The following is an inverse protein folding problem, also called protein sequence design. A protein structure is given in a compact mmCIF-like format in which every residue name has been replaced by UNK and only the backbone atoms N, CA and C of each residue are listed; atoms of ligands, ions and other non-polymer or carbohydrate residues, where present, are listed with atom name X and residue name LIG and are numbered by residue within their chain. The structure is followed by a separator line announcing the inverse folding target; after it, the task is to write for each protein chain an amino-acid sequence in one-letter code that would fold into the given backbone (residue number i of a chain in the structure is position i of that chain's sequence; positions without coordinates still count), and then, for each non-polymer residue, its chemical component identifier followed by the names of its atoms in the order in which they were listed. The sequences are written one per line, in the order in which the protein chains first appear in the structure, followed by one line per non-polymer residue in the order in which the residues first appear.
data_IF_053945353893
#
_entry.id   IF_053945353893
#
_cell.length_a   1.000
_cell.length_b   1.000
_cell.length_c   1.000
_cell.angle_alpha   90.00
_cell.angle_beta   90.00
_cell.angle_gamma   90.00
#
_symmetry.space_group_name_H-M   'P 1'
#
loop_
_entity.id
_entity.type
_entity.pdbx_description
1 polymer ?
#
# COMPACT_ATOMS: atom_id res chain seq x y z
N UNK A 1 -5.93 5.74 13.56
CA UNK A 1 -4.80 5.13 12.06
C UNK A 1 -5.38 4.74 11.08
N UNK A 2 -5.56 2.76 11.60
CA UNK A 2 -5.81 2.29 10.34
C UNK A 2 -7.19 2.61 9.81
N UNK A 3 -8.19 2.55 10.38
CA UNK A 3 -9.50 2.95 9.26
C UNK A 3 -9.43 4.20 9.35
N UNK A 4 -8.50 5.35 9.83
CA UNK A 4 -8.32 6.61 9.00
C UNK A 4 -7.48 6.51 7.65
N UNK A 5 -6.89 5.47 7.62
CA UNK A 5 -5.60 5.79 6.56
C UNK A 5 -6.65 5.17 4.94
N UNK A 6 -7.45 4.46 5.88
CA UNK A 6 -8.43 3.77 4.99
C UNK A 6 -9.54 4.20 4.24
N UNK A 7 -9.89 5.10 5.21
CA UNK A 7 -11.47 6.07 4.92
C UNK A 7 -10.34 7.29 3.93
N UNK A 8 -9.30 7.99 3.91
CA UNK A 8 -8.90 8.56 3.33
C UNK A 8 -8.20 8.16 1.95
N UNK A 9 -7.98 6.67 1.95
CA UNK A 9 -7.27 6.05 0.66
C UNK A 9 -8.86 5.97 -0.38
N UNK A 10 -9.59 5.74 0.27
CA UNK A 10 -11.13 5.38 -0.50
C UNK A 10 -11.26 6.47 -0.95
N UNK A 11 -11.62 7.73 -0.34
CA UNK A 11 -11.82 8.92 -0.57
C UNK A 11 -11.16 9.76 -1.63
N UNK A 12 -9.60 9.64 -1.59
CA UNK A 12 -9.08 10.07 -2.12
C UNK A 12 -9.28 8.58 -4.03
N UNK A 13 -9.78 7.76 -3.94
CA UNK A 13 -10.14 6.93 -5.11
C UNK A 13 -10.96 7.51 -5.36
N UNK A 14 -12.28 7.29 -4.87
CA UNK A 14 -12.99 7.94 -5.40
C UNK A 14 -13.58 9.45 -5.61
N UNK A 15 -12.88 10.22 -5.14
CA UNK A 15 -12.65 11.75 -6.19
C UNK A 15 -12.10 11.84 -6.93
N UNK A 16 -11.18 10.70 -7.66
CA UNK A 16 -10.15 10.72 -8.77
C UNK A 16 -9.11 11.57 -8.49
N UNK A 17 -8.90 11.24 -7.19
CA UNK A 17 -7.35 12.14 -6.89
C UNK A 17 -6.28 10.99 -6.45
N UNK A 18 -6.84 9.97 -7.03
CA UNK A 18 -5.66 8.69 -6.46
C UNK A 18 -6.23 7.26 -7.97
N UNK A 19 -4.95 7.18 -8.78
CA UNK A 19 -4.90 5.83 -9.33
C UNK A 19 -4.14 5.10 -8.49
N UNK A 20 -5.16 3.71 -8.16
CA UNK A 20 -4.08 2.34 -7.59
C UNK A 20 -2.95 2.31 -8.57
N UNK A 21 -1.60 1.99 -8.64
CA UNK A 21 -0.67 1.12 -9.97
C UNK A 21 0.21 0.22 -8.65
N UNK A 22 0.25 -0.78 -9.89
CA UNK A 22 1.08 -2.05 -9.24
C UNK A 22 2.59 -1.20 -9.26
N UNK A 23 3.35 -1.42 -7.88
CA UNK A 23 4.00 -1.30 -7.43
C UNK A 23 5.60 -2.30 -7.75
N UNK A 24 5.03 -3.45 -7.58
CA UNK A 24 6.15 -4.89 -7.63
C UNK A 24 5.68 -5.26 -9.78
N UNK A 25 7.21 -5.34 -9.78
CA UNK A 25 7.35 -6.14 -11.48
C UNK A 25 6.98 -7.38 -11.51
N UNK A 26 6.29 -7.79 -12.40
CA UNK A 26 6.18 -9.37 -13.04
C UNK A 26 7.72 -9.45 -13.28
N UNK A 27 8.32 -10.45 -12.80
CA UNK A 27 9.40 -11.39 -13.83
C UNK A 27 9.11 -11.70 -15.02
N UNK A 28 10.60 -11.82 -15.72
CA UNK A 28 10.29 -11.66 -17.37
C UNK A 28 9.44 -13.16 -17.40
N UNK A 29 10.22 -14.47 -17.01
CA UNK A 29 9.57 -15.60 -16.91
C UNK A 29 7.78 -15.79 -17.05
N UNK A 30 7.76 -14.85 -15.95
CA UNK A 30 5.89 -15.15 -15.44
C UNK A 30 5.33 -14.14 -16.23
N UNK A 31 5.74 -12.92 -16.69
CA UNK A 31 5.02 -12.06 -17.71
C UNK A 31 5.03 -12.98 -19.14
N UNK A 32 5.76 -13.62 -19.34
CA UNK A 32 5.36 -14.31 -20.67
C UNK A 32 4.49 -15.00 -20.92
N UNK A 33 4.00 -16.36 -19.80
CA UNK A 33 3.35 -16.93 -19.58
C UNK A 33 1.96 -16.02 -18.99
N UNK A 34 2.05 -14.97 -18.56
CA UNK A 34 0.64 -14.55 -18.22
C UNK A 34 -0.08 -13.69 -19.79
N UNK A 35 0.86 -13.54 -20.31
CA UNK A 35 0.57 -12.90 -21.72
C UNK A 35 0.21 -13.59 -22.57
N UNK A 36 0.84 -14.81 -22.95
CA UNK A 36 0.52 -15.92 -23.48
C UNK A 36 -1.04 -16.64 -23.62
N UNK A 37 -1.68 -16.51 -21.62
CA UNK A 37 -2.83 -16.63 -21.74
C UNK A 37 -4.09 -15.80 -22.32
N UNK A 38 -3.50 -14.61 -21.89
CA UNK A 38 -4.24 -13.14 -21.54
C UNK A 38 -3.40 -11.83 -22.71
N UNK A 39 -3.85 -11.53 -23.48
CA UNK A 39 -2.88 -10.52 -24.27
C UNK A 39 -3.37 -8.91 -23.82
N UNK A 40 -4.28 -8.71 -23.12
CA UNK A 40 -4.31 -7.50 -22.30
C UNK A 40 -4.56 -7.36 -20.92
N UNK A 41 -3.88 -8.85 -20.29
CA UNK A 41 -3.76 -8.75 -18.62
C UNK A 41 -2.61 -7.87 -18.55
N UNK A 42 -2.68 -7.27 -16.99
CA UNK A 42 -1.55 -6.38 -16.49
C UNK A 42 -0.90 -7.33 -15.74
N UNK A 43 0.14 -7.59 -16.25
CA UNK A 43 0.95 -8.88 -15.82
C UNK A 43 1.33 -8.35 -14.34
N UNK A 44 1.68 -6.95 -13.96
CA UNK A 44 2.28 -6.78 -13.00
C UNK A 44 1.02 -6.54 -11.73
N UNK A 45 -0.14 -5.78 -11.78
CA UNK A 45 -1.37 -5.86 -11.48
C UNK A 45 -1.42 -7.91 -10.92
N UNK A 46 -1.70 -8.48 -11.68
CA UNK A 46 -1.45 -9.56 -10.98
C UNK A 46 -0.60 -10.31 -10.25
N UNK A 47 0.70 -10.30 -10.87
CA UNK A 47 1.92 -10.51 -10.07
C UNK A 47 1.87 -10.33 -8.43
N UNK A 48 1.29 -8.64 -8.56
CA UNK A 48 1.33 -7.93 -7.46
C UNK A 48 0.45 -8.41 -6.26
N UNK A 49 -0.52 -9.00 -7.12
CA UNK A 49 -2.00 -10.00 -6.53
C UNK A 49 -1.38 -11.43 -5.30
N UNK A 50 -0.79 -11.48 -6.35
CA UNK A 50 -0.30 -12.76 -5.81
C UNK A 50 0.75 -13.13 -5.20
N UNK A 51 1.97 -12.37 -5.10
CA UNK A 51 2.59 -12.04 -4.04
C UNK A 51 1.92 -11.42 -2.63
N UNK A 52 1.10 -10.15 -2.65
CA UNK A 52 -0.01 -10.05 -0.84
C UNK A 52 -0.46 -10.82 -1.01
N UNK A 53 -1.29 -11.30 -1.53
CA UNK A 53 -1.77 -12.84 -0.90
C UNK A 53 -1.04 -13.81 -0.64
N UNK A 54 0.07 -14.33 -0.84
CA UNK A 54 0.74 -15.62 -0.58
C UNK A 54 1.59 -15.08 0.47
N UNK A 55 2.32 -14.26 0.58
CA UNK A 55 2.95 -13.65 1.07
C UNK A 55 2.30 -14.24 2.78
N UNK A 56 1.34 -13.83 2.94
CA UNK A 56 1.02 -14.39 4.45
C UNK A 56 0.89 -15.62 4.34
N UNK A 57 0.18 -16.74 3.28
CA UNK A 57 -0.22 -18.09 3.77
C UNK A 57 1.57 -18.59 4.17
N UNK A 58 2.31 -17.89 3.67
CA UNK A 58 3.87 -18.52 4.02
C UNK A 58 4.27 -18.20 5.33
N UNK A 59 4.18 -16.62 5.65
CA UNK A 59 4.37 -16.12 6.91
C UNK A 59 3.90 -16.62 8.33
N UNK A 60 2.51 -17.36 7.77
CA UNK A 60 1.80 -17.24 9.14
C UNK A 60 1.60 -19.10 9.17
N UNK A 61 2.20 -19.63 9.43
CA UNK A 61 2.36 -21.32 8.75
C UNK A 61 1.58 -22.04 10.04
N UNK A 62 1.31 -21.09 11.49
CA UNK A 62 0.53 -21.99 12.48
C UNK A 62 -0.64 -21.15 12.83
N UNK A 63 -1.20 -20.13 12.19
CA UNK A 63 -2.14 -19.44 12.17
C UNK A 63 -3.35 -20.53 11.69
N UNK A 64 -4.29 -19.59 11.99
CA UNK A 64 -5.96 -20.63 11.13
C UNK A 64 -5.62 -19.49 9.92
N UNK A 65 -4.83 -19.36 8.96
CA UNK A 65 -4.41 -18.28 7.71
C UNK A 65 -5.14 -18.31 6.80
N UNK A 66 -5.89 -19.43 6.12
CA UNK A 66 -7.32 -19.70 5.36
C UNK A 66 -8.32 -19.36 6.21
N UNK A 67 -8.60 -19.28 7.13
CA UNK A 67 -9.72 -18.74 7.52
C UNK A 67 -9.63 -17.32 8.55
N UNK A 68 -8.54 -17.21 9.22
CA UNK A 68 -8.60 -15.77 10.06
C UNK A 68 -6.95 -15.21 9.55
N UNK A 69 -7.25 -14.52 8.92
CA UNK A 69 -5.35 -14.14 8.63
C UNK A 69 -5.16 -13.29 10.18
N UNK A 70 -3.33 -13.53 10.19
CA UNK A 70 -3.18 -12.90 11.35
C UNK A 70 -2.64 -11.41 10.87
N UNK A 71 -3.04 -10.30 10.82
CA UNK A 71 -3.34 -9.47 10.30
C UNK A 71 -2.61 -8.55 11.01
N UNK A 72 -2.72 -8.56 12.35
CA UNK A 72 -1.91 -7.90 13.30
C UNK A 72 -0.31 -7.57 13.48
N UNK A 73 0.33 -8.47 12.43
CA UNK A 73 1.48 -7.91 12.23
C UNK A 73 1.95 -7.47 11.04
N UNK A 74 0.68 -7.30 10.47
CA UNK A 74 0.95 -6.79 9.15
C UNK A 74 0.65 -5.16 8.81
N UNK A 75 0.08 -5.05 10.06
CA UNK A 75 -0.63 -3.80 10.22
C UNK A 75 -0.08 -2.68 9.66
N UNK A 76 1.21 -2.26 9.79
CA UNK A 76 2.23 -1.09 9.90
C UNK A 76 2.47 -0.98 8.22
N UNK A 77 3.03 -1.89 8.18
CA UNK A 77 3.70 -2.62 6.82
C UNK A 77 1.85 -2.15 5.79
N UNK A 78 0.92 -2.71 6.36
CA UNK A 78 -0.29 -2.09 5.22
C UNK A 78 -0.89 -0.89 5.00
N UNK A 79 -0.25 -0.08 6.12
CA UNK A 79 -0.54 1.47 5.83
C UNK A 79 0.15 1.88 4.98
N UNK A 80 1.63 1.88 4.96
CA UNK A 80 2.59 2.15 4.53
C UNK A 80 2.52 2.13 3.22
N UNK A 81 1.41 0.47 2.63
CA UNK A 81 0.90 0.55 1.69
C UNK A 81 0.01 2.05 1.09
N UNK A 82 -0.82 1.99 1.55
CA UNK A 82 -1.79 3.04 1.70
C UNK A 82 -1.55 4.72 1.60
N UNK A 83 -0.74 4.99 2.18
CA UNK A 83 0.77 6.09 2.24
C UNK A 83 0.99 6.11 1.27
N UNK A 84 1.77 4.85 0.62
CA UNK A 84 2.83 5.43 -0.64
C UNK A 84 1.68 5.55 -1.39
N UNK A 85 0.56 5.09 -1.95
CA UNK A 85 -0.72 5.24 -3.10
C UNK A 85 -0.98 6.96 -3.13
N UNK A 86 -1.06 6.97 -1.88
CA UNK A 86 -1.49 8.77 -1.58
C UNK A 86 -0.33 9.50 -1.81
N UNK A 87 0.58 9.01 -2.21
CA UNK A 87 1.87 9.92 -2.29
C UNK A 87 2.66 10.37 -1.07
N UNK A 88 2.31 9.88 0.17
CA UNK A 88 2.53 10.78 1.32
C UNK A 88 3.88 10.04 1.99
N UNK A 89 4.82 10.41 3.13
CA UNK A 89 5.88 9.62 3.37
C UNK A 89 5.12 8.87 4.68
N UNK A 90 6.07 7.59 4.19
CA UNK A 90 5.58 6.21 5.30
C UNK A 90 6.67 6.30 6.27
N UNK A 91 7.49 6.52 5.84
CA UNK A 91 8.91 6.34 7.16
C UNK A 91 8.50 7.52 8.01
N UNK A 92 7.50 7.85 8.54
CA UNK A 92 7.35 8.59 9.50
C UNK A 92 7.99 8.55 10.96
N UNK A 93 9.02 8.13 11.10
CA UNK A 93 10.61 8.23 12.11
C UNK A 93 11.77 8.36 11.52
N UNK A 94 12.77 9.21 12.04
CA UNK A 94 13.74 9.65 11.84
C UNK A 94 14.53 8.33 11.51
N UNK A 95 16.21 8.81 11.75
CA UNK A 95 17.11 7.70 11.01
C UNK A 95 17.45 6.70 12.18
N UNK A 96 16.61 6.83 13.76
CA UNK A 96 16.68 5.76 14.48
C UNK A 96 15.47 5.17 14.86
N UNK A 97 14.76 4.86 13.62
CA UNK A 97 13.41 4.20 13.73
C UNK A 97 13.10 3.36 14.14
N UNK A 98 14.24 2.34 13.97
CA UNK A 98 14.45 0.81 14.21
C UNK A 98 14.45 0.27 15.37
N UNK A 99 14.04 1.52 16.40
CA UNK A 99 14.73 1.61 18.03
C UNK A 99 13.64 1.56 18.40
N UNK A 100 12.25 2.43 17.79
CA UNK A 100 11.70 2.76 18.07
C UNK A 100 9.94 2.13 17.92
N UNK A 101 9.05 1.90 18.94
CA UNK A 101 7.62 1.40 18.13
C UNK A 101 7.13 2.69 17.38
N UNK A 102 6.45 1.97 15.91
CA UNK A 102 5.74 2.80 15.50
C UNK A 102 4.12 2.68 16.42
N UNK A 103 3.46 3.81 16.54
CA UNK A 103 2.33 4.18 17.31
C UNK A 103 1.30 5.03 16.08
N UNK A 104 0.62 5.18 17.10
CA UNK A 104 -0.87 5.83 16.34
C UNK A 104 -0.53 6.94 16.57
N UNK A 105 0.08 7.46 17.12
CA UNK A 105 0.53 9.15 17.18
C UNK A 105 1.34 9.46 16.30
N UNK A 106 2.46 8.79 15.27
CA UNK A 106 2.95 8.31 14.46
C UNK A 106 2.17 8.98 13.00
N UNK A 107 0.63 8.61 13.15
CA UNK A 107 0.28 9.06 12.15
C UNK A 107 -1.19 9.91 12.57
N UNK A 108 -0.85 11.06 13.11
CA UNK A 108 -1.54 12.27 14.01
C UNK A 108 -1.56 13.79 12.97
N UNK A 109 -2.47 14.12 12.01
CA UNK A 109 -2.49 15.43 11.42
C UNK A 109 -2.61 14.52 9.67
N UNK A 110 -2.39 13.43 9.63
CA UNK A 110 -2.90 12.32 8.27
C UNK A 110 -3.33 12.98 7.22
N UNK A 111 -4.63 13.86 7.09
CA UNK A 111 -5.63 14.19 6.66
C UNK A 111 -5.25 15.89 5.94
N UNK A 112 -4.64 16.13 7.17
CA UNK A 112 -4.36 17.62 6.99
C UNK A 112 -2.75 17.71 5.95
N UNK A 113 -1.91 16.37 6.66
CA UNK A 113 -0.84 16.39 5.66
C UNK A 113 -1.14 16.13 3.86
N UNK A 114 -2.23 15.44 3.44
CA UNK A 114 -2.64 15.39 2.43
C UNK A 114 -3.21 16.02 1.60
N UNK A 115 -4.24 17.20 2.13
CA UNK A 115 -4.76 18.16 1.51
C UNK A 115 -3.60 19.06 1.15
N UNK A 116 -2.65 19.28 1.91
CA UNK A 116 -1.50 20.00 1.96
C UNK A 116 -0.53 20.13 0.96
N UNK A 117 -0.55 18.72 0.87
CA UNK A 117 0.48 17.92 -0.57
C UNK A 117 -0.56 18.11 -2.24
N UNK A 118 -2.18 18.34 -1.81
CA UNK A 118 -2.44 18.47 -3.02
C UNK A 118 -2.66 19.38 -3.65
N UNK A 119 -2.41 20.77 -2.28
CA UNK A 119 -2.28 22.43 -2.95
C UNK A 119 -1.14 22.84 -3.40
N UNK A 120 0.03 21.51 -2.79
CA UNK A 120 1.09 22.45 -3.16
C UNK A 120 1.17 21.56 -4.80
N UNK A 121 0.87 20.63 -5.36
CA UNK A 121 0.53 20.53 -6.41
C UNK A 121 -0.08 21.51 -7.50
N UNK A 122 -1.23 21.45 -7.12
CA UNK A 122 -2.02 22.72 -7.94
C UNK A 122 -1.48 24.10 -7.98
N UNK A 123 -0.51 24.21 -7.24
CA UNK A 123 0.14 25.56 -7.40
C UNK A 123 1.29 25.78 -7.92
N UNK A 124 2.41 24.52 -8.33
CA UNK A 124 3.07 24.34 -9.02
C UNK A 124 2.83 24.47 -10.65
N UNK A 125 1.54 23.86 -10.84
CA UNK A 125 0.77 23.97 -12.17
C UNK A 125 0.57 25.29 -12.73
N UNK A 126 0.60 25.89 -11.97
CA UNK A 126 -0.15 27.54 -12.71
C UNK A 126 1.17 28.48 -12.65
#
# INVERSE_FOLDING_TARGET
MLAQAQALWISAYFTENLTPAPREQCPPHLRKVLEQDNADVDADLVWETALHSQFGVHRYRGGFGKRNPDFVFDAVPYVDLLLRDLGLDYTRKGGLKWLEPYGVEDYRGLVEEWIDSKEKVGKKDN
#
